data_IF_069307059591
#
_entry.id   IF_069307059591
#
_cell.length_a   1.000
_cell.length_b   1.000
_cell.length_c   1.000
_cell.angle_alpha   90.00
_cell.angle_beta   90.00
_cell.angle_gamma   90.00
#
_symmetry.space_group_name_H-M   'P 1'
#
loop_
_entity.id
_entity.type
_entity.pdbx_description
1 polymer ?
#
# COMPACT_ATOMS: atom_id res chain seq x y z
N UNK A 1 -5.17 15.38 -12.15
CA UNK A 1 -5.45 15.67 -10.44
C UNK A 1 -4.26 14.54 -10.02
N UNK A 2 -4.04 13.21 -10.17
CA UNK A 2 -2.72 12.57 -9.90
C UNK A 2 -1.45 13.60 -10.37
N UNK A 3 -1.44 14.55 -10.60
CA UNK A 3 0.12 14.98 -10.83
C UNK A 3 0.50 15.93 -10.33
N UNK A 4 -0.70 16.76 -9.85
CA UNK A 4 -0.34 17.94 -8.62
C UNK A 4 -0.35 17.27 -7.45
N UNK A 5 -1.30 16.26 -6.77
CA UNK A 5 -0.76 15.98 -5.80
C UNK A 5 0.43 15.54 -5.17
N UNK A 6 0.95 14.79 -6.47
CA UNK A 6 2.61 14.43 -6.18
C UNK A 6 3.50 15.20 -5.99
N UNK A 7 3.79 16.77 -7.13
CA UNK A 7 4.34 18.14 -7.08
C UNK A 7 3.88 18.86 -5.47
N UNK A 8 2.66 18.63 -4.78
CA UNK A 8 2.29 19.21 -3.65
C UNK A 8 2.89 18.94 -2.49
N UNK A 9 3.31 17.61 -2.42
CA UNK A 9 3.82 16.50 -1.53
C UNK A 9 5.28 17.02 -1.55
N UNK A 10 5.70 16.76 -2.56
CA UNK A 10 7.06 17.23 -3.02
C UNK A 10 7.50 18.33 -2.72
N UNK A 11 6.85 18.97 -3.32
CA UNK A 11 7.38 20.88 -2.52
C UNK A 11 7.00 20.83 -1.08
N UNK A 12 6.31 20.54 -0.29
CA UNK A 12 6.01 20.95 0.95
C UNK A 12 7.42 19.89 1.78
N UNK A 13 8.09 18.73 1.17
CA UNK A 13 9.06 18.10 1.16
C UNK A 13 10.13 18.66 1.23
N UNK A 14 9.85 19.52 0.16
CA UNK A 14 11.61 20.32 -0.10
C UNK A 14 11.35 21.34 0.79
N UNK A 15 10.65 22.49 1.00
CA UNK A 15 9.91 23.79 1.65
C UNK A 15 10.78 23.38 3.09
N UNK A 16 10.35 22.05 3.47
CA UNK A 16 10.15 22.43 5.23
C UNK A 16 11.62 21.31 5.34
N UNK A 17 12.08 20.46 4.66
CA UNK A 17 13.78 19.87 4.63
C UNK A 17 14.92 20.68 3.91
N UNK A 18 14.86 21.37 3.09
CA UNK A 18 15.59 21.34 2.38
C UNK A 18 15.98 20.42 0.83
N UNK A 19 16.17 21.45 -0.07
CA UNK A 19 16.03 20.17 -1.37
C UNK A 19 16.66 18.98 -1.42
N UNK A 20 18.23 18.69 -0.75
CA UNK A 20 19.34 18.23 -0.69
C UNK A 20 19.00 16.84 0.43
N UNK A 21 17.98 17.36 1.83
CA UNK A 21 17.41 16.25 2.71
C UNK A 21 16.37 15.48 2.00
N UNK A 22 15.36 15.92 1.20
CA UNK A 22 14.29 15.81 0.97
C UNK A 22 14.17 15.00 -0.48
N UNK A 23 15.90 15.24 -1.05
CA UNK A 23 15.55 14.12 -2.16
C UNK A 23 16.92 12.98 -1.27
N UNK A 24 17.48 13.19 -0.02
CA UNK A 24 18.29 11.85 -0.35
C UNK A 24 17.53 11.18 1.28
N UNK A 25 15.97 11.06 1.70
CA UNK A 25 15.71 10.59 2.75
C UNK A 25 14.81 9.42 2.16
N UNK A 26 14.16 8.26 2.44
CA UNK A 26 13.74 7.17 2.39
C UNK A 26 12.09 7.80 2.60
N UNK A 27 11.97 8.77 3.55
CA UNK A 27 10.96 8.73 4.25
C UNK A 27 11.02 10.29 4.72
N UNK A 28 10.56 11.35 3.75
CA UNK A 28 11.03 12.91 3.80
C UNK A 28 10.05 12.87 5.19
N UNK A 29 8.69 12.71 4.86
CA UNK A 29 7.88 13.29 6.09
C UNK A 29 8.41 12.82 7.61
N UNK A 30 8.76 11.98 7.62
CA UNK A 30 9.01 11.24 9.28
C UNK A 30 10.19 12.27 9.50
N UNK A 31 11.77 12.87 8.43
CA UNK A 31 12.50 13.29 8.69
C UNK A 31 11.89 15.13 9.10
N UNK A 32 11.31 15.06 8.37
CA UNK A 32 10.69 16.74 7.79
C UNK A 32 10.25 16.65 9.35
N UNK A 33 9.27 16.05 10.30
CA UNK A 33 8.68 16.18 11.61
C UNK A 33 9.61 16.05 12.44
N UNK A 34 10.50 15.16 12.40
CA UNK A 34 11.83 15.29 13.44
C UNK A 34 12.73 16.46 13.47
N UNK A 35 12.93 17.02 12.22
CA UNK A 35 13.82 18.12 11.92
C UNK A 35 12.77 20.15 12.74
N UNK A 36 11.62 19.10 13.05
CA UNK A 36 10.79 20.12 13.36
C UNK A 36 11.21 20.26 15.50
N UNK A 37 11.99 21.23 15.82
CA UNK A 37 12.65 21.44 16.62
C UNK A 37 11.77 22.78 16.92
N UNK A 38 10.48 22.98 17.59
CA UNK A 38 10.06 24.42 17.71
C UNK A 38 10.28 23.97 19.62
N UNK A 39 11.05 24.77 20.27
CA UNK A 39 11.45 24.70 21.27
C UNK A 39 11.22 23.46 22.55
N UNK A 40 12.04 22.73 22.40
CA UNK A 40 11.95 21.09 23.11
C UNK A 40 10.65 20.65 23.22
N UNK A 41 9.52 21.16 23.02
CA UNK A 41 8.20 20.55 23.21
C UNK A 41 7.67 19.85 22.22
N UNK A 42 7.82 20.17 20.78
CA UNK A 42 7.31 19.38 19.83
C UNK A 42 8.14 18.11 19.50
N UNK A 43 9.18 17.99 20.21
CA UNK A 43 9.79 16.67 19.80
C UNK A 43 8.96 15.45 20.22
N UNK A 44 7.72 16.03 21.33
CA UNK A 44 7.15 15.03 22.19
C UNK A 44 6.24 14.59 20.59
N UNK A 45 5.86 15.05 19.42
CA UNK A 45 4.60 14.52 18.39
C UNK A 45 5.22 13.42 17.46
N UNK A 46 6.52 12.81 17.43
CA UNK A 46 7.50 11.94 16.62
C UNK A 46 7.06 10.72 17.25
N UNK A 47 6.64 10.30 18.30
CA UNK A 47 5.84 8.60 18.54
C UNK A 47 4.56 9.09 18.33
N UNK A 48 3.74 10.14 18.48
CA UNK A 48 2.36 10.36 18.04
C UNK A 48 2.31 9.38 16.61
N UNK A 49 3.01 10.35 15.35
CA UNK A 49 2.82 9.70 13.93
C UNK A 49 3.67 8.82 13.68
N UNK A 50 4.90 7.94 14.37
CA UNK A 50 4.94 6.71 14.51
C UNK A 50 3.54 5.57 14.74
N UNK A 51 2.56 6.29 15.53
CA UNK A 51 1.48 5.32 16.06
C UNK A 51 0.96 5.67 15.00
N UNK A 52 0.71 6.68 14.48
CA UNK A 52 -0.63 6.58 13.52
C UNK A 52 0.31 5.95 12.02
N UNK A 53 1.31 5.77 11.38
CA UNK A 53 2.21 5.21 10.79
C UNK A 53 1.76 3.47 11.07
N UNK A 54 1.71 3.13 11.90
CA UNK A 54 2.06 1.82 12.35
C UNK A 54 0.46 1.24 12.11
N UNK A 55 -0.37 2.16 12.75
CA UNK A 55 -2.04 1.91 13.31
C UNK A 55 -2.38 2.06 11.24
N UNK A 56 -2.37 2.77 10.74
CA UNK A 56 -2.10 3.13 9.14
C UNK A 56 -2.69 1.82 8.87
N UNK A 57 -0.66 1.49 8.50
CA UNK A 57 -0.18 0.12 8.25
C UNK A 57 -0.82 -0.84 8.66
N UNK A 58 -1.38 -1.19 10.01
CA UNK A 58 -2.35 -2.74 10.46
C UNK A 58 -3.54 -2.20 9.66
N UNK A 59 -4.49 -1.63 9.47
CA UNK A 59 -5.51 -1.22 8.88
C UNK A 59 -5.43 -1.62 7.26
N UNK A 60 -4.57 -0.87 6.44
CA UNK A 60 -4.24 -1.17 4.98
C UNK A 60 -4.25 -2.99 5.20
N UNK A 61 -3.15 -3.60 5.95
CA UNK A 61 -2.81 -4.78 5.69
C UNK A 61 -4.28 -6.09 5.91
N UNK A 62 -4.82 -5.62 7.14
CA UNK A 62 -5.67 -6.16 7.12
C UNK A 62 -7.09 -6.11 6.12
N UNK A 63 -7.52 -4.87 5.80
CA UNK A 63 -8.34 -4.73 4.70
C UNK A 63 -7.82 -5.56 3.41
N UNK A 64 -6.70 -5.72 3.40
CA UNK A 64 -5.92 -6.54 1.98
C UNK A 64 -5.91 -8.11 2.27
N UNK A 65 -6.16 -8.53 4.10
CA UNK A 65 -6.51 -10.25 3.67
C UNK A 65 -7.89 -10.12 3.87
N UNK A 66 -8.43 -9.07 4.51
CA UNK A 66 -9.90 -9.30 4.39
C UNK A 66 -10.48 -10.01 2.69
N UNK A 67 -10.22 -9.01 1.97
CA UNK A 67 -10.85 -9.21 0.62
C UNK A 67 -9.80 -9.78 -0.36
N UNK A 68 -8.87 -10.47 -0.01
CA UNK A 68 -7.92 -12.03 -0.65
C UNK A 68 -8.80 -12.86 -0.32
N UNK A 69 -8.80 -13.21 0.89
CA UNK A 69 -10.48 -14.34 1.64
C UNK A 69 -11.27 -14.42 0.68
N UNK A 70 -11.96 -13.03 0.98
CA UNK A 70 -13.16 -13.19 -0.08
C UNK A 70 -13.06 -13.46 -1.64
N UNK A 71 -12.35 -13.25 -2.19
CA UNK A 71 -11.62 -13.64 -3.12
C UNK A 71 -11.68 -14.88 -3.64
N UNK A 72 -10.95 -15.08 -2.73
CA UNK A 72 -10.21 -16.83 -2.96
C UNK A 72 -11.85 -17.60 -2.49
N UNK A 73 -12.65 -17.18 -1.47
CA UNK A 73 -13.85 -17.91 -1.39
C UNK A 73 -14.80 -17.51 -2.81
N UNK A 74 -14.58 -16.44 -3.30
CA UNK A 74 -15.52 -16.22 -4.86
C UNK A 74 -15.04 -16.86 -5.90
N UNK A 75 -14.12 -17.62 -5.89
CA UNK A 75 -12.93 -17.56 -7.13
C UNK A 75 -12.95 -19.51 -7.20
N UNK A 76 -12.98 -20.15 -5.75
CA UNK A 76 -13.09 -21.28 -5.31
C UNK A 76 -14.54 -21.80 -4.93
N UNK A 77 -15.53 -20.53 -5.15
CA UNK A 77 -17.04 -20.81 -4.63
C UNK A 77 -17.12 -21.79 -3.01
N UNK A 78 -16.13 -21.45 -2.08
CA UNK A 78 -16.20 -22.07 -0.83
C UNK A 78 -17.28 -21.75 -0.40
N UNK A 79 -18.05 -22.60 0.76
CA UNK A 79 -19.59 -21.75 1.27
C UNK A 79 -18.41 -21.15 2.44
N UNK A 80 -17.68 -20.57 3.07
CA UNK A 80 -17.48 -19.81 3.84
C UNK A 80 -15.32 -19.21 3.76
N UNK A 81 -15.17 -18.13 3.65
CA UNK A 81 -14.20 -17.17 4.01
C UNK A 81 -13.64 -17.67 4.86
N UNK A 82 -13.91 -18.17 6.38
CA UNK A 82 -13.38 -18.42 7.07
C UNK A 82 -12.20 -19.70 7.11
N UNK A 83 -12.17 -20.52 6.06
CA UNK A 83 -11.88 -21.44 5.62
C UNK A 83 -10.28 -20.84 4.57
N UNK A 84 -10.15 -19.91 4.01
CA UNK A 84 -9.26 -19.16 3.37
C UNK A 84 -8.47 -18.02 4.19
N UNK A 85 -9.22 -17.65 5.09
CA UNK A 85 -7.76 -16.90 6.38
C UNK A 85 -7.12 -17.58 6.52
N UNK A 86 -7.28 -18.38 7.26
CA UNK A 86 -5.60 -19.28 7.61
C UNK A 86 -4.71 -19.60 6.92
N UNK A 87 -4.77 -19.81 5.22
CA UNK A 87 -3.65 -19.60 4.55
C UNK A 87 -3.20 -18.51 3.61
N UNK A 88 -3.89 -17.16 3.69
CA UNK A 88 -3.98 -16.06 3.56
C UNK A 88 -2.89 -15.52 4.43
N UNK A 89 -3.57 -15.62 5.68
CA UNK A 89 -2.75 -15.17 7.17
C UNK A 89 -1.22 -15.81 7.28
N UNK A 90 -1.03 -16.86 6.62
CA UNK A 90 0.40 -17.86 6.75
C UNK A 90 0.96 -17.41 5.56
N UNK A 91 0.62 -17.02 4.63
CA UNK A 91 1.33 -16.46 3.24
C UNK A 91 2.07 -15.23 3.60
N UNK A 92 0.86 -14.39 4.47
CA UNK A 92 1.48 -12.80 4.77
C UNK A 92 2.35 -13.09 5.50
N UNK A 93 2.22 -13.38 6.97
CA UNK A 93 3.09 -14.09 7.60
C UNK A 93 4.86 -13.94 6.61
N UNK A 94 4.11 -15.18 6.18
CA UNK A 94 5.46 -15.84 5.19
C UNK A 94 6.71 -14.52 4.52
N UNK A 95 5.78 -13.74 3.98
CA UNK A 95 5.51 -12.52 2.83
C UNK A 95 6.77 -11.62 3.51
N UNK A 96 6.00 -11.35 5.01
CA UNK A 96 6.84 -10.67 5.84
C UNK A 96 7.91 -10.94 6.55
N UNK A 97 7.76 -11.92 6.68
CA UNK A 97 9.44 -12.51 6.85
C UNK A 97 10.79 -12.44 5.46
N UNK A 98 10.08 -12.99 4.36
CA UNK A 98 11.14 -12.64 3.54
C UNK A 98 11.35 -11.85 3.21
N UNK A 99 10.52 -10.76 3.25
CA UNK A 99 10.81 -9.34 3.10
C UNK A 99 11.32 -8.33 3.92
N UNK A 100 11.32 -8.76 5.13
CA UNK A 100 12.43 -8.12 6.68
C UNK A 100 13.95 -8.10 6.21
N UNK A 101 14.64 -9.85 5.68
CA UNK A 101 15.83 -9.61 5.70
C UNK A 101 16.40 -8.38 4.91
N UNK A 102 16.09 -7.57 4.14
CA UNK A 102 16.49 -7.07 3.37
C UNK A 102 15.56 -5.31 3.45
N UNK A 103 15.97 -4.57 4.29
CA UNK A 103 14.80 -3.32 4.11
C UNK A 103 15.37 -2.34 2.89
N UNK A 104 16.87 -2.67 2.83
CA UNK A 104 17.57 -1.53 1.69
C UNK A 104 16.74 -1.75 0.09
N UNK A 105 16.68 -3.15 0.19
CA UNK A 105 16.54 -3.53 -1.62
C UNK A 105 14.48 -3.53 -1.15
N UNK A 106 13.76 -3.50 -0.23
CA UNK A 106 12.45 -3.30 -0.31
C UNK A 106 12.41 -1.87 -0.13
N UNK A 107 13.06 -0.92 -0.13
CA UNK A 107 13.00 0.50 -0.56
C UNK A 107 13.00 0.41 -2.03
N UNK A 108 14.57 -0.02 -2.53
CA UNK A 108 14.81 0.36 -3.91
C UNK A 108 13.33 -0.39 -4.68
N UNK A 109 13.08 -1.64 -4.45
CA UNK A 109 12.15 -2.51 -5.08
C UNK A 109 11.06 -1.64 -5.09
N UNK A 110 10.41 -1.52 -3.78
CA UNK A 110 9.15 -1.23 -3.31
C UNK A 110 8.51 0.36 -3.89
N UNK A 111 9.55 1.18 -4.37
CA UNK A 111 9.62 2.50 -4.67
C UNK A 111 9.76 2.73 -6.11
N UNK A 112 11.11 1.84 -6.72
CA UNK A 112 10.87 1.93 -8.25
C UNK A 112 10.43 0.95 -9.16
N UNK A 113 10.19 -0.40 -8.55
CA UNK A 113 9.61 -1.72 -9.51
C UNK A 113 8.36 -1.86 -9.31
N UNK A 114 8.11 -2.04 -7.86
CA UNK A 114 6.46 -2.21 -7.75
C UNK A 114 5.67 -1.12 -8.12
N UNK A 115 5.72 0.18 -8.28
CA UNK A 115 4.70 1.23 -8.44
C UNK A 115 4.72 0.98 -9.68
N UNK A 116 5.56 0.61 -10.34
CA UNK A 116 5.73 0.81 -12.25
C UNK A 116 5.52 -0.33 -12.92
N UNK A 117 5.61 -1.31 -12.34
CA UNK A 117 5.81 -2.62 -12.93
C UNK A 117 4.99 -3.63 -12.03
N UNK A 118 4.44 -3.62 -10.86
CA UNK A 118 3.12 -4.41 -10.24
C UNK A 118 1.83 -3.18 -10.53
N UNK A 119 1.93 -2.27 -9.73
CA UNK A 119 0.26 -1.23 -9.15
C UNK A 119 -0.26 -1.40 -10.67
N UNK A 120 0.35 -0.84 -12.07
CA UNK A 120 -0.79 -0.28 -12.76
C UNK A 120 -0.86 -1.44 -13.26
N UNK A 121 -0.30 -2.72 -13.42
CA UNK A 121 -1.07 -4.00 -13.73
C UNK A 121 -2.33 -4.72 -12.82
N UNK A 122 -1.89 -4.37 -11.62
CA UNK A 122 -3.25 -4.58 -10.47
C UNK A 122 -4.16 -4.27 -10.63
N UNK A 123 -3.93 -2.50 -10.54
CA UNK A 123 -4.75 -1.18 -10.51
C UNK A 123 -5.69 -1.50 -12.39
N UNK A 124 -5.54 -1.68 -13.04
CA UNK A 124 -6.18 -1.47 -14.23
C UNK A 124 -6.42 -3.09 -14.68
N UNK A 125 -5.85 -3.85 -14.92
CA UNK A 125 -5.78 -5.24 -15.57
C UNK A 125 -7.17 -5.93 -14.85
N UNK A 126 -6.75 -5.92 -13.41
CA UNK A 126 -8.04 -6.51 -12.66
C UNK A 126 -9.19 -5.81 -12.77
N UNK A 127 -9.88 -5.08 -12.83
CA UNK A 127 -11.03 -4.22 -12.84
C UNK A 127 -11.34 -4.77 -14.19
N UNK A 128 -10.50 -4.50 -15.47
CA UNK A 128 -10.90 -4.67 -16.70
C UNK A 128 -11.36 -6.27 -16.99
N UNK A 129 -10.79 -7.28 -16.25
CA UNK A 129 -10.98 -8.48 -16.64
C UNK A 129 -12.37 -8.64 -15.80
N UNK A 130 -12.63 -8.14 -14.64
CA UNK A 130 -13.95 -8.41 -14.28
C UNK A 130 -14.70 -7.43 -14.98
N UNK A 131 -14.68 -6.42 -15.54
CA UNK A 131 -15.73 -5.90 -16.68
C UNK A 131 -15.89 -7.05 -17.90
N UNK A 132 -14.89 -7.23 -18.65
CA UNK A 132 -15.07 -8.30 -19.20
C UNK A 132 -15.89 -9.73 -19.04
N UNK A 133 -15.63 -10.23 -17.39
CA UNK A 133 -16.10 -11.06 -17.43
C UNK A 133 -17.65 -10.77 -17.46
N UNK A 134 -18.05 -9.89 -16.57
CA UNK A 134 -19.76 -9.65 -16.48
C UNK A 134 -20.35 -9.21 -17.98
N UNK A 135 -18.95 -8.48 -18.67
CA UNK A 135 -19.77 -8.42 -20.07
C UNK A 135 -20.44 -9.77 -21.18
N UNK A 136 -19.16 -11.10 -20.77
CA UNK A 136 -19.59 -12.02 -21.19
C UNK A 136 -20.77 -13.04 -20.95
N UNK A 137 -20.74 -13.04 -19.22
CA UNK A 137 -22.13 -13.58 -18.48
C UNK A 137 -22.92 -12.63 -19.29
N UNK A 138 -23.38 -11.16 -19.26
CA UNK A 138 -24.63 -10.84 -19.33
C UNK A 138 -24.60 -11.39 -20.94
N UNK A 139 -23.91 -11.49 -22.06
CA UNK A 139 -24.23 -11.33 -23.58
C UNK A 139 -24.46 -13.22 -23.36
N UNK A 140 -24.18 -13.88 -22.88
CA UNK A 140 -24.64 -15.57 -22.87
C UNK A 140 -26.22 -15.59 -21.92
N UNK A 141 -26.41 -14.59 -21.06
CA UNK A 141 -27.81 -14.49 -20.49
C UNK A 141 -28.78 -13.94 -21.47
N UNK A 142 -27.94 -13.26 -21.84
CA UNK A 142 -29.67 -12.40 -22.79
C UNK A 142 -29.90 -13.00 -24.01
N UNK A 143 -29.00 -14.16 -24.16
CA UNK A 143 -29.43 -14.87 -25.59
C UNK A 143 -29.96 -16.17 -25.13
N UNK A 144 -30.19 -16.53 -23.96
CA UNK A 144 -31.53 -17.39 -23.36
C UNK A 144 -32.39 -16.75 -22.88
#
# INVERSE_FOLDING_TARGET
>A
MHSESNNTITLVNITSLGVYTATNSTFPIVKAVRKINIANFIQRVDPIIVLLLILGSFFKVTVYAYTASSAIKDCFNLKHHRRAVLPVSVLLALGGVLVAESLIQHIERGLYFVPKYIHPPMELIIPLVVIIVIYLKRLIIRKH
#
